data_IF_591663897213
#
_entry.id   IF_591663897213
#
_cell.length_a   1.000
_cell.length_b   1.000
_cell.length_c   1.000
_cell.angle_alpha   90.00
_cell.angle_beta   90.00
_cell.angle_gamma   90.00
#
_symmetry.space_group_name_H-M   'P 1'
#
loop_
_entity.id
_entity.type
_entity.pdbx_description
1 polymer ?
#
# COMPACT_ATOMS: atom_id res chain seq x y z
N UNK A 1 2.63 15.59 -3.33
CA UNK A 1 3.14 13.88 -2.93
C UNK A 1 2.45 12.75 -3.92
N UNK A 2 3.91 12.21 -4.21
CA UNK A 2 3.51 10.77 -4.68
C UNK A 2 4.69 9.67 -4.53
N UNK A 3 3.73 8.70 -4.46
CA UNK A 3 4.28 7.17 -3.84
C UNK A 3 5.11 6.66 -5.38
N UNK A 4 6.65 6.48 -5.08
CA UNK A 4 7.51 5.26 -5.95
C UNK A 4 8.17 4.78 -4.89
N UNK A 5 8.69 3.71 -6.30
CA UNK A 5 9.43 2.37 -5.00
C UNK A 5 10.57 3.08 -5.62
N UNK A 6 11.56 2.16 -4.88
CA UNK A 6 12.91 2.05 -4.66
C UNK A 6 13.21 1.20 -6.15
N UNK A 7 14.26 1.43 -6.96
CA UNK A 7 14.90 0.24 -8.04
C UNK A 7 15.26 -0.85 -7.54
N UNK A 8 14.81 -1.80 -7.44
CA UNK A 8 15.87 -3.09 -7.03
C UNK A 8 15.63 -4.26 -7.46
N UNK A 9 16.87 -4.49 -8.20
CA UNK A 9 17.20 -5.89 -9.29
C UNK A 9 16.25 -6.83 -8.53
N UNK A 10 16.53 -7.19 -7.33
CA UNK A 10 16.53 -8.63 -6.36
C UNK A 10 14.70 -8.79 -6.78
N UNK A 11 13.84 -7.70 -6.68
CA UNK A 11 12.70 -7.50 -6.80
C UNK A 11 12.31 -7.62 -7.77
N UNK A 12 12.78 -6.89 -9.15
CA UNK A 12 12.47 -7.16 -10.27
C UNK A 12 12.35 -8.89 -10.41
N UNK A 13 13.45 -9.44 -10.50
CA UNK A 13 13.51 -10.69 -10.75
C UNK A 13 12.36 -11.80 -10.16
N UNK A 14 12.28 -11.53 -8.88
CA UNK A 14 11.19 -12.08 -8.38
C UNK A 14 9.85 -11.94 -9.01
N UNK A 15 9.62 -10.65 -9.42
CA UNK A 15 8.28 -10.08 -10.14
C UNK A 15 8.14 -11.21 -11.76
N UNK A 16 8.94 -11.32 -12.14
CA UNK A 16 9.39 -11.84 -13.33
C UNK A 16 9.42 -13.43 -13.26
N UNK A 17 9.97 -14.04 -12.15
CA UNK A 17 10.03 -15.30 -12.01
C UNK A 17 9.04 -15.85 -11.41
N UNK A 18 7.74 -15.40 -10.81
CA UNK A 18 7.20 -16.24 -10.19
C UNK A 18 5.11 -15.57 -10.58
N UNK A 19 5.39 -14.59 -11.38
CA UNK A 19 4.02 -14.33 -12.05
C UNK A 19 3.26 -13.39 -11.39
N UNK A 20 3.62 -12.75 -10.01
CA UNK A 20 2.76 -11.99 -8.64
C UNK A 20 1.96 -11.69 -9.44
N UNK A 21 1.55 -10.40 -10.81
CA UNK A 21 0.77 -9.70 -10.91
C UNK A 21 -0.23 -11.12 -11.05
N UNK A 22 -0.58 -11.92 -11.31
CA UNK A 22 -1.62 -12.75 -11.22
C UNK A 22 -1.85 -13.72 -10.18
N UNK A 23 -1.18 -13.50 -9.15
CA UNK A 23 -1.12 -14.18 -7.45
C UNK A 23 -1.82 -12.88 -6.67
N UNK A 24 -2.57 -13.64 -5.61
CA UNK A 24 -2.99 -13.11 -4.68
C UNK A 24 -2.61 -12.94 -3.48
N UNK A 25 -2.74 -12.14 -2.63
CA UNK A 25 -1.70 -11.87 -1.40
C UNK A 25 -1.42 -12.88 -0.63
N UNK A 26 -2.57 -13.73 -0.63
CA UNK A 26 -2.23 -15.03 0.41
C UNK A 26 -1.09 -16.12 0.01
N UNK A 27 -1.16 -15.96 -1.44
CA UNK A 27 -0.16 -16.95 -1.95
C UNK A 27 1.24 -16.13 -2.22
N UNK A 28 1.64 -15.00 -2.08
CA UNK A 28 2.32 -14.50 -1.84
C UNK A 28 3.23 -14.84 -0.49
N UNK A 29 2.00 -14.43 0.76
CA UNK A 29 2.42 -14.75 1.89
C UNK A 29 3.04 -15.89 2.13
N UNK A 30 2.61 -16.77 1.34
CA UNK A 30 2.94 -18.72 1.74
C UNK A 30 4.07 -18.69 0.96
N UNK A 31 4.55 -17.96 -0.02
CA UNK A 31 5.63 -17.87 -1.09
C UNK A 31 7.11 -18.08 -0.61
N UNK A 32 7.70 -19.58 -0.50
CA UNK A 32 8.89 -19.56 -0.14
C UNK A 32 10.13 -18.24 -0.93
N UNK A 33 10.78 -17.48 -0.41
CA UNK A 33 11.73 -17.01 -0.99
C UNK A 33 13.03 -17.40 -1.49
N UNK A 34 12.97 -16.49 -2.77
CA UNK A 34 14.78 -16.79 -3.09
C UNK A 34 15.72 -17.16 -2.17
N UNK A 35 16.55 -18.25 -2.50
CA UNK A 35 17.62 -17.77 -1.51
C UNK A 35 18.64 -16.49 -1.40
N UNK A 36 18.47 -16.57 -0.04
CA UNK A 36 19.47 -15.27 0.14
C UNK A 36 18.43 -14.28 -0.05
N UNK A 37 17.69 -14.31 -0.01
CA UNK A 37 16.42 -12.85 -0.44
C UNK A 37 15.88 -12.43 1.29
N UNK A 38 15.68 -13.32 1.73
CA UNK A 38 14.90 -13.22 3.14
C UNK A 38 16.16 -12.49 4.25
N UNK A 39 17.36 -13.09 3.93
CA UNK A 39 18.32 -12.82 4.82
C UNK A 39 19.46 -11.41 4.38
N UNK A 40 19.40 -11.06 3.36
CA UNK A 40 20.30 -10.39 2.79
C UNK A 40 20.01 -8.83 2.38
N UNK A 41 18.51 -9.15 2.06
CA UNK A 41 17.59 -7.85 1.63
C UNK A 41 16.97 -7.23 2.83
N UNK A 42 17.18 -5.98 3.32
CA UNK A 42 16.45 -5.54 4.15
C UNK A 42 15.26 -4.61 3.63
N UNK A 43 13.96 -4.26 4.81
CA UNK A 43 13.20 -3.96 4.57
C UNK A 43 13.05 -2.32 3.80
N UNK A 44 14.40 -1.60 4.53
CA UNK A 44 14.70 -0.35 3.63
C UNK A 44 15.07 -0.27 2.26
N UNK A 45 15.47 -1.55 1.82
CA UNK A 45 16.33 -1.47 0.94
C UNK A 45 15.11 -1.19 -0.30
N UNK A 46 14.00 -2.09 0.17
CA UNK A 46 13.02 -2.19 -1.00
C UNK A 46 11.53 -1.49 -0.55
N UNK A 47 11.69 -0.68 0.31
CA UNK A 47 10.60 -0.05 1.45
C UNK A 47 10.38 1.42 0.36
N UNK A 48 9.17 2.06 0.41
CA UNK A 48 8.40 2.88 -0.61
C UNK A 48 9.25 4.35 0.51
N UNK A 49 9.49 5.02 -0.15
CA UNK A 49 10.69 6.36 0.79
C UNK A 49 9.85 7.84 0.51
N UNK A 50 9.35 7.67 -0.57
CA UNK A 50 8.35 8.80 -1.06
C UNK A 50 6.43 8.33 -0.94
N UNK A 51 6.20 8.24 0.10
CA UNK A 51 4.56 8.61 0.30
C UNK A 51 3.81 8.85 0.32
N UNK A 52 2.62 8.70 -0.35
CA UNK A 52 1.27 9.29 -0.29
C UNK A 52 0.89 9.48 1.49
N UNK A 53 1.21 10.08 2.28
CA UNK A 53 -0.22 10.66 3.38
C UNK A 53 -1.20 11.08 3.28
N UNK A 54 -1.97 10.95 4.15
CA UNK A 54 -3.17 12.12 4.14
C UNK A 54 -3.25 12.11 6.02
N UNK A 55 -3.58 13.31 5.80
CA UNK A 55 -4.11 14.19 7.66
C UNK A 55 -5.14 13.64 8.14
N UNK A 56 -5.31 13.33 9.24
CA UNK A 56 -6.26 12.99 9.95
C UNK A 56 -7.76 13.64 10.27
N UNK A 57 -7.16 14.90 9.98
CA UNK A 57 -8.49 15.82 9.45
C UNK A 57 -8.80 16.34 8.40
N UNK A 58 -8.16 15.64 7.27
CA UNK A 58 -8.84 15.56 5.68
C UNK A 58 -9.91 14.82 5.41
N UNK A 59 -10.85 15.07 4.89
CA UNK A 59 -12.40 14.48 3.89
C UNK A 59 -11.86 13.30 3.67
N UNK A 60 -12.68 12.31 3.41
CA UNK A 60 -13.48 11.12 2.83
C UNK A 60 -12.80 11.33 1.86
N UNK A 61 -13.50 12.31 0.81
CA UNK A 61 -13.37 12.76 -0.48
C UNK A 61 -11.69 12.80 -0.86
N UNK A 62 -11.20 13.90 -0.12
CA UNK A 62 -9.83 13.92 -0.61
C UNK A 62 -8.80 12.37 -0.38
N UNK A 63 -8.99 11.36 0.76
CA UNK A 63 -8.48 10.25 0.78
C UNK A 63 -8.64 9.63 -0.95
N UNK A 64 -9.97 9.75 -0.81
CA UNK A 64 -10.47 8.80 -2.47
C UNK A 64 -9.64 9.48 -3.60
N UNK A 65 -9.53 10.55 -3.34
CA UNK A 65 -8.96 11.24 -4.67
C UNK A 65 -7.76 10.86 -4.62
N UNK A 66 -7.13 11.29 -3.67
CA UNK A 66 -5.79 10.44 -3.48
C UNK A 66 -5.29 9.00 -3.90
N UNK A 67 -6.62 8.39 -3.50
CA UNK A 67 -6.04 6.98 -4.21
C UNK A 67 -6.08 6.56 -5.80
N UNK A 68 -6.98 7.33 -5.96
CA UNK A 68 -7.34 7.62 -7.21
C UNK A 68 -6.75 8.11 -8.31
N UNK A 69 -5.72 9.20 -7.66
CA UNK A 69 -4.56 10.06 -8.56
C UNK A 69 -3.74 9.37 -8.26
N UNK A 70 -3.18 8.35 -7.17
CA UNK A 70 -1.68 7.57 -7.34
C UNK A 70 -2.11 5.89 -7.34
N UNK A 71 -3.52 5.84 -7.78
CA UNK A 71 -3.36 4.33 -7.68
C UNK A 71 -3.31 3.22 -6.83
N UNK A 72 -3.68 3.84 -5.72
CA UNK A 72 -3.63 3.26 -4.29
C UNK A 72 -4.60 2.97 -3.76
N UNK A 73 -5.10 1.90 -2.89
CA UNK A 73 -5.73 1.55 -2.05
C UNK A 73 -5.63 1.49 -0.78
N UNK A 74 -4.77 2.32 -0.35
CA UNK A 74 -4.07 1.84 1.25
C UNK A 74 -3.34 3.34 1.28
N UNK A 75 -3.45 3.80 2.27
CA UNK A 75 -2.96 5.39 2.69
C UNK A 75 -2.73 5.83 3.96
N UNK A 76 -1.25 5.57 4.63
CA UNK A 76 -0.95 6.29 5.96
C UNK A 76 -1.64 7.37 6.05
N UNK A 77 -2.20 7.28 7.36
CA UNK A 77 -2.98 8.46 7.81
C UNK A 77 -1.87 8.87 8.80
N UNK A 78 -1.95 10.38 8.92
CA UNK A 78 -0.72 11.37 9.97
C UNK A 78 -1.80 12.08 10.81
N UNK A 79 -1.02 12.41 12.07
CA UNK A 79 -1.53 13.63 12.40
C UNK A 79 -0.09 14.43 12.82
N UNK A 80 -0.26 15.54 12.42
CA UNK A 80 1.08 16.01 12.66
C UNK A 80 2.52 15.58 12.37
N UNK A 81 2.08 15.25 11.12
CA UNK A 81 3.10 14.20 10.62
C UNK A 81 3.59 13.15 11.07
N UNK A 82 2.75 12.80 12.35
CA UNK A 82 3.12 11.37 13.02
C UNK A 82 1.97 10.45 12.19
N UNK A 83 2.83 9.08 12.21
CA UNK A 83 1.55 7.89 12.01
C UNK A 83 0.94 7.69 12.73
N UNK A 84 -0.76 7.48 12.63
CA UNK A 84 -1.61 7.41 13.89
C UNK A 84 -2.52 6.27 13.28
N UNK A 85 -2.39 5.86 11.25
CA UNK A 85 -3.67 4.86 11.73
C UNK A 85 -2.98 4.65 9.84
N UNK A 86 -4.11 3.91 9.12
CA UNK A 86 -4.02 3.27 7.85
C UNK A 86 -5.98 3.54 7.32
N UNK A 87 -5.81 4.06 6.19
CA UNK A 87 -7.33 4.30 5.28
C UNK A 87 -6.82 3.05 4.72
N UNK A 88 -8.08 2.31 4.39
CA UNK A 88 -8.21 1.46 2.56
C UNK A 88 -9.07 2.16 1.80
N UNK A 89 -9.44 1.88 0.81
CA UNK A 89 -10.22 2.02 0.09
C UNK A 89 -11.64 1.06 0.65
N UNK A 90 -11.68 -0.19 1.34
CA UNK A 90 -12.60 -0.72 2.20
C UNK A 90 -13.71 -0.14 2.91
N UNK A 91 -12.55 0.85 3.51
CA UNK A 91 -12.70 1.39 4.59
C UNK A 91 -13.80 2.53 4.38
N UNK A 92 -13.68 3.01 3.45
CA UNK A 92 -14.52 4.42 2.33
C UNK A 92 -15.59 3.45 2.20
N UNK A 93 -15.61 2.70 1.46
CA UNK A 93 -16.89 1.83 1.21
C UNK A 93 -17.84 1.62 2.07
N UNK A 94 -17.07 0.81 3.10
CA UNK A 94 -17.85 0.44 4.46
C UNK A 94 -18.78 2.12 5.20
N UNK A 95 -17.99 3.26 5.06
CA UNK A 95 -18.62 4.29 5.83
C UNK A 95 -19.33 5.06 4.84
N UNK A 96 -19.36 4.91 3.06
CA UNK A 96 -20.48 5.32 2.07
C UNK A 96 -21.68 4.38 2.65
N UNK A 97 -21.50 2.65 2.42
CA UNK A 97 -22.89 2.19 2.91
C UNK A 97 -23.36 2.44 4.09
N UNK A 98 -22.76 2.86 5.13
CA UNK A 98 -23.50 3.26 6.54
C UNK A 98 -24.27 4.68 6.54
N UNK A 99 -23.32 5.29 5.52
CA UNK A 99 -24.03 6.54 5.76
C UNK A 99 -25.10 6.53 4.56
N UNK A 100 -25.11 5.93 3.89
CA UNK A 100 -26.60 5.67 3.16
C UNK A 100 -27.56 4.59 4.02
N UNK A 101 -27.14 3.91 4.58
CA UNK A 101 -28.26 3.12 5.26
C UNK A 101 -28.30 1.77 4.80
N UNK A 102 -27.32 1.15 3.83
CA UNK A 102 -27.49 -0.15 2.81
C UNK A 102 -26.80 -1.20 3.81
N UNK A 103 -25.95 -1.23 4.43
CA UNK A 103 -25.81 -2.16 5.68
C UNK A 103 -25.90 -1.72 7.16
#
# INVERSE_FOLDING_TARGET
MKVYLPHNPVLGELLKSTHLYDTEEEDILEMDLPEGLGTTVKVSDIMNVNVVTIEDSETIAEARKQMKLHNIKRVPVTRNQELVGFITLFDIIIALFKERKII
#
